data_IF_132774075798
#
_entry.id   IF_132774075798
#
_cell.length_a   1.000
_cell.length_b   1.000
_cell.length_c   1.000
_cell.angle_alpha   90.00
_cell.angle_beta   90.00
_cell.angle_gamma   90.00
#
_symmetry.space_group_name_H-M   'P 1'
#
loop_
_entity.id
_entity.type
_entity.pdbx_description
1 polymer ?
#
# COMPACT_ATOMS: atom_id res chain seq x y z
N UNK A 1 -5.82 -31.11 -10.07
CA UNK A 1 -7.22 -32.05 -9.25
C UNK A 1 -7.02 -32.45 -7.43
N UNK A 2 -7.59 -31.75 -7.08
CA UNK A 2 -7.72 -32.14 -5.38
C UNK A 2 -9.40 -32.16 -4.69
N UNK A 3 -9.52 -32.93 -4.17
CA UNK A 3 -10.87 -33.26 -4.03
C UNK A 3 -11.25 -33.11 -2.14
N UNK A 4 -12.01 -32.07 -1.67
CA UNK A 4 -12.06 -32.36 -0.08
C UNK A 4 -13.67 -32.01 0.18
N UNK A 5 -14.63 -32.34 -0.86
CA UNK A 5 -16.28 -32.32 -0.15
C UNK A 5 -16.71 -33.22 0.54
N UNK A 6 -17.58 -32.33 0.88
CA UNK A 6 -17.68 -32.88 2.33
C UNK A 6 -17.09 -32.94 3.78
N UNK A 7 -16.28 -32.72 3.79
CA UNK A 7 -14.92 -32.77 5.00
C UNK A 7 -15.17 -31.97 6.20
N UNK A 8 -16.30 -31.30 6.09
CA UNK A 8 -16.61 -30.65 6.96
C UNK A 8 -15.34 -28.87 7.35
N UNK A 9 -14.70 -28.55 6.22
CA UNK A 9 -14.46 -27.93 6.65
C UNK A 9 -14.81 -26.11 6.81
N UNK A 10 -14.08 -25.58 7.54
CA UNK A 10 -14.01 -24.17 8.23
C UNK A 10 -13.56 -23.39 7.14
N UNK A 11 -12.18 -23.64 6.72
CA UNK A 11 -11.13 -22.91 6.64
C UNK A 11 -10.05 -23.91 5.79
N UNK A 12 -8.88 -22.98 4.58
CA UNK A 12 -7.62 -23.83 4.39
C UNK A 12 -6.92 -23.31 5.15
N UNK A 13 -5.15 -24.01 5.15
CA UNK A 13 -4.28 -23.38 5.87
C UNK A 13 -3.77 -22.72 4.93
N UNK A 14 -2.54 -21.72 5.68
CA UNK A 14 -2.24 -20.90 5.09
C UNK A 14 -1.35 -21.35 4.01
N UNK A 15 -0.54 -22.03 4.22
CA UNK A 15 0.27 -23.08 3.28
C UNK A 15 -0.39 -23.54 1.85
N UNK A 16 -1.87 -23.82 1.62
CA UNK A 16 -2.61 -24.41 0.86
C UNK A 16 -2.15 -23.49 -0.58
N UNK A 17 -1.86 -21.89 -0.61
CA UNK A 17 -1.40 -21.55 -1.84
C UNK A 17 0.17 -21.62 -2.28
N UNK A 18 0.72 -23.01 -2.14
CA UNK A 18 2.16 -23.82 -2.28
C UNK A 18 1.89 -24.31 -3.06
N UNK A 19 0.37 -24.90 -3.37
CA UNK A 19 0.00 -25.74 -4.13
C UNK A 19 -0.11 -25.42 -5.60
N UNK A 20 0.95 -24.72 -6.14
CA UNK A 20 0.86 -24.11 -7.31
C UNK A 20 0.56 -24.90 -8.83
N UNK A 21 1.21 -26.04 -8.97
CA UNK A 21 0.27 -27.11 -9.84
C UNK A 21 -1.09 -28.00 -9.96
N UNK A 22 -1.90 -26.77 -8.70
CA UNK A 22 -3.25 -27.40 -8.94
C UNK A 22 -4.18 -26.85 -9.66
N UNK A 23 -4.12 -27.41 -10.63
CA UNK A 23 -5.53 -27.23 -12.00
C UNK A 23 -7.34 -27.42 -11.29
N UNK A 24 -7.44 -28.12 -10.37
CA UNK A 24 -8.96 -28.27 -10.42
C UNK A 24 -9.10 -28.56 -8.83
N UNK A 25 -10.20 -28.14 -8.27
CA UNK A 25 -10.21 -28.15 -6.68
C UNK A 25 -11.77 -27.82 -6.64
N UNK A 26 -12.23 -29.14 -5.40
CA UNK A 26 -13.02 -29.47 -5.24
C UNK A 26 -13.47 -29.13 -3.54
N UNK A 27 -14.61 -28.10 -3.06
CA UNK A 27 -14.55 -28.04 -2.23
C UNK A 27 -16.24 -27.90 -1.09
N UNK A 28 -16.92 -28.82 -2.39
CA UNK A 28 -18.50 -28.67 -2.18
C UNK A 28 -19.15 -29.45 -1.07
N UNK A 29 -20.00 -28.61 -0.05
CA UNK A 29 -20.42 -29.20 0.53
C UNK A 29 -20.09 -29.35 2.09
N UNK A 30 -19.09 -28.34 2.56
CA UNK A 30 -18.31 -28.13 3.42
C UNK A 30 -19.10 -26.87 4.24
N UNK A 31 -18.23 -26.09 5.20
CA UNK A 31 -19.15 -25.28 6.21
C UNK A 31 -18.45 -23.76 6.47
N UNK A 32 -17.33 -23.71 4.98
CA UNK A 32 -16.90 -22.34 5.47
C UNK A 32 -17.67 -21.24 5.19
N UNK A 33 -17.30 -20.04 5.95
CA UNK A 33 -17.96 -18.90 6.62
C UNK A 33 -17.71 -17.67 5.77
N UNK A 34 -16.45 -17.95 4.89
CA UNK A 34 -15.76 -17.02 4.11
C UNK A 34 -15.71 -17.81 2.99
N UNK A 35 -15.27 -16.73 1.88
CA UNK A 35 -14.17 -17.61 0.47
C UNK A 35 -12.55 -17.55 1.09
N UNK A 36 -11.82 -19.02 0.77
CA UNK A 36 -10.76 -19.15 1.23
C UNK A 36 -9.97 -18.03 0.34
N UNK A 37 -9.40 -17.15 0.72
CA UNK A 37 -8.24 -16.21 0.70
C UNK A 37 -7.15 -17.02 -0.34
N UNK A 38 -6.44 -18.22 0.24
CA UNK A 38 -5.64 -18.95 -0.35
C UNK A 38 -5.93 -19.51 -1.87
N UNK A 39 -6.98 -19.97 -2.44
CA UNK A 39 -7.90 -19.91 -3.22
C UNK A 39 -7.00 -19.08 -4.61
N UNK A 40 -6.82 -17.55 -4.68
CA UNK A 40 -6.49 -16.48 -5.29
C UNK A 40 -5.44 -16.40 -5.47
N UNK A 41 -4.10 -16.95 -5.11
CA UNK A 41 -2.80 -17.95 -5.07
C UNK A 41 -2.49 -19.10 -5.76
N UNK A 42 -3.60 -19.71 -6.36
CA UNK A 42 -3.35 -21.12 -7.22
C UNK A 42 -2.77 -20.73 -8.38
N UNK A 43 -1.89 -20.33 -9.04
CA UNK A 43 -1.73 -19.60 -10.54
C UNK A 43 -2.47 -20.34 -11.55
N UNK A 44 -2.11 -21.64 -11.64
CA UNK A 44 -2.33 -23.02 -12.42
C UNK A 44 -4.14 -23.26 -12.42
N UNK A 45 -4.44 -23.03 -11.39
CA UNK A 45 -6.58 -23.35 -11.04
C UNK A 45 -7.03 -23.05 -12.03
N UNK A 46 -7.82 -23.95 -12.59
CA UNK A 46 -8.94 -23.67 -13.56
C UNK A 46 -10.78 -24.12 -13.72
N UNK A 47 -10.59 -24.92 -12.66
CA UNK A 47 -11.62 -25.48 -12.41
C UNK A 47 -12.03 -25.47 -10.52
N UNK A 48 -12.99 -24.69 -9.96
CA UNK A 48 -13.20 -24.33 -8.81
C UNK A 48 -14.62 -24.39 -8.40
N UNK A 49 -15.12 -25.67 -7.53
CA UNK A 49 -16.33 -25.51 -6.89
C UNK A 49 -16.57 -25.38 -5.14
N UNK A 50 -17.21 -24.65 -4.64
CA UNK A 50 -17.05 -24.60 -3.60
C UNK A 50 -18.82 -24.13 -3.50
N UNK A 51 -20.12 -25.05 -3.59
CA UNK A 51 -21.15 -24.98 -3.82
C UNK A 51 -21.76 -25.45 -2.73
N UNK A 52 -23.05 -25.94 -2.04
CA UNK A 52 -23.24 -26.53 -0.93
C UNK A 52 -22.89 -25.81 0.75
N UNK A 53 -22.15 -24.44 0.75
CA UNK A 53 -21.51 -24.43 1.72
C UNK A 53 -22.53 -23.07 2.16
N UNK A 54 -23.46 -24.02 3.41
CA UNK A 54 -24.45 -22.75 3.42
C UNK A 54 -24.39 -22.10 4.36
N UNK A 55 -23.47 -21.73 5.14
CA UNK A 55 -22.63 -20.53 6.18
C UNK A 55 -22.54 -19.46 4.80
N UNK A 56 -21.59 -19.44 4.04
CA UNK A 56 -20.87 -18.76 2.68
C UNK A 56 -21.63 -17.69 2.21
N UNK A 57 -21.70 -16.51 2.93
CA UNK A 57 -22.70 -15.34 2.70
C UNK A 57 -22.61 -14.26 2.42
N UNK A 58 -22.78 -13.01 2.21
CA UNK A 58 -22.30 -11.60 1.99
C UNK A 58 -21.01 -11.02 1.13
N UNK A 59 -20.77 -12.48 0.54
CA UNK A 59 -19.30 -12.45 -0.19
C UNK A 59 -19.26 -11.03 -1.53
N UNK A 60 -18.19 -9.82 -1.36
CA UNK A 60 -17.84 -9.16 -2.26
C UNK A 60 -16.32 -8.94 -2.26
N UNK A 61 -15.91 -9.12 -3.16
CA UNK A 61 -14.88 -8.97 -3.92
C UNK A 61 -13.83 -7.98 -4.60
N UNK A 62 -11.84 -8.30 -4.83
CA UNK A 62 -11.68 -6.97 -5.76
C UNK A 62 -12.06 -7.19 -7.23
N UNK A 63 -11.78 -6.16 -7.78
CA UNK A 63 -11.68 -6.19 -9.30
C UNK A 63 -10.28 -7.42 -9.96
N UNK A 64 -9.48 -7.57 -9.10
CA UNK A 64 -8.01 -8.56 -8.98
C UNK A 64 -9.16 -9.97 -9.24
N UNK A 65 -9.25 -10.28 -7.59
CA UNK A 65 -10.18 -11.45 -7.57
C UNK A 65 -11.38 -11.82 -8.20
N UNK A 66 -12.07 -10.79 -9.23
CA UNK A 66 -13.44 -10.70 -9.87
C UNK A 66 -12.59 -11.79 -11.15
N UNK A 67 -11.50 -10.86 -11.68
CA UNK A 67 -10.81 -10.98 -12.84
C UNK A 67 -10.24 -12.37 -13.03
N UNK A 68 -9.49 -12.83 -11.36
CA UNK A 68 -9.29 -14.20 -10.97
C UNK A 68 -10.14 -15.27 -11.51
N UNK A 69 -11.29 -15.13 -10.92
CA UNK A 69 -12.72 -16.21 -11.12
C UNK A 69 -13.00 -16.22 -12.64
N UNK A 70 -13.04 -14.74 -13.45
CA UNK A 70 -13.29 -15.15 -15.01
C UNK A 70 -12.36 -15.95 -15.60
N UNK A 71 -10.73 -16.10 -15.19
CA UNK A 71 -10.53 -16.91 -15.70
C UNK A 71 -10.30 -18.67 -15.68
N UNK A 72 -11.18 -18.81 -14.83
CA UNK A 72 -11.01 -20.15 -14.59
C UNK A 72 -12.74 -21.08 -15.61
N UNK A 73 -12.42 -21.86 -15.71
CA UNK A 73 -13.13 -22.50 -16.84
C UNK A 73 -14.11 -23.11 -16.56
N UNK A 74 -14.17 -23.61 -14.92
CA UNK A 74 -15.70 -23.58 -14.50
C UNK A 74 -15.49 -23.04 -12.93
N UNK A 75 -16.23 -22.28 -12.79
CA UNK A 75 -16.75 -22.02 -10.96
C UNK A 75 -18.22 -22.52 -10.34
N UNK A 76 -18.19 -22.70 -9.97
CA UNK A 76 -19.63 -23.04 -9.15
C UNK A 76 -19.35 -22.62 -7.75
N UNK A 77 -20.40 -22.15 -7.33
CA UNK A 77 -21.03 -21.16 -5.74
C UNK A 77 -22.50 -21.24 -5.98
N UNK A 78 -22.71 -21.38 -4.60
CA UNK A 78 -24.33 -21.09 -4.43
C UNK A 78 -24.91 -20.22 -4.67
N UNK A 79 -25.65 -19.45 -5.76
CA UNK A 79 -26.18 -18.42 -5.71
C UNK A 79 -26.54 -17.30 -4.53
N UNK A 80 -26.90 -17.53 -3.37
CA UNK A 80 -27.09 -16.92 -1.80
C UNK A 80 -25.81 -16.50 -1.05
N UNK A 81 -24.67 -16.80 -1.84
CA UNK A 81 -23.32 -16.99 -1.34
C UNK A 81 -22.81 -14.86 -1.26
N UNK A 82 -23.67 -13.84 -2.03
CA UNK A 82 -23.11 -12.88 -2.24
C UNK A 82 -23.89 -12.23 -1.61
N UNK A 83 -23.49 -10.62 -1.44
CA UNK A 83 -23.86 -9.53 -0.61
C UNK A 83 -25.38 -9.14 -1.17
N UNK A 84 -26.60 -9.51 -0.53
CA UNK A 84 -28.03 -8.87 -1.34
C UNK A 84 -27.92 -7.77 -1.34
N UNK A 85 -27.33 -6.80 -1.50
CA UNK A 85 -27.13 -5.22 -1.60
C UNK A 85 -26.05 -4.79 -2.20
N UNK A 86 -26.32 -5.10 -3.88
CA UNK A 86 -24.99 -4.94 -4.68
C UNK A 86 -24.81 -3.77 -5.08
N UNK A 87 -23.51 -2.86 -4.73
CA UNK A 87 -23.36 -1.22 -5.69
C UNK A 87 -22.82 -1.45 -6.39
N UNK A 88 -22.19 -2.48 -7.28
CA UNK A 88 -21.35 -2.99 -8.30
C UNK A 88 -21.33 -4.27 -8.08
N UNK A 89 -22.45 -4.44 -8.93
CA UNK A 89 -22.27 -5.85 -9.73
C UNK A 89 -21.64 -6.25 -11.05
N UNK A 90 -20.94 -7.51 -11.00
CA UNK A 90 -20.23 -7.89 -12.27
C UNK A 90 -20.85 -9.36 -12.74
N UNK A 91 -20.90 -9.52 -13.95
CA UNK A 91 -21.45 -11.12 -14.33
C UNK A 91 -20.06 -12.14 -14.61
N UNK A 92 -20.00 -13.07 -14.02
CA UNK A 92 -18.76 -13.92 -14.26
C UNK A 92 -19.68 -15.23 -14.07
N UNK A 93 -19.37 -16.46 -14.99
CA UNK A 93 -20.01 -17.92 -15.00
C UNK A 93 -21.43 -17.80 -14.85
N UNK A 94 -22.45 -16.75 -15.28
CA UNK A 94 -23.31 -16.21 -15.05
C UNK A 94 -23.61 -16.16 -13.25
N UNK A 95 -22.86 -15.83 -13.08
CA UNK A 95 -23.39 -15.47 -11.34
C UNK A 95 -22.88 -13.60 -11.18
N UNK A 96 -24.08 -12.99 -10.55
CA UNK A 96 -23.76 -11.69 -10.10
C UNK A 96 -23.03 -11.59 -8.63
N UNK A 97 -21.60 -11.28 -9.60
CA UNK A 97 -20.77 -11.42 -7.90
C UNK A 97 -20.75 -9.78 -8.00
N UNK A 98 -19.89 -9.24 -6.41
CA UNK A 98 -20.57 -7.79 -6.02
C UNK A 98 -18.52 -7.18 -5.83
N UNK A 99 -18.55 -6.38 -6.19
CA UNK A 99 -17.02 -5.76 -6.66
C UNK A 99 -17.00 -4.64 -5.45
N UNK A 100 -15.92 -4.82 -4.33
CA UNK A 100 -15.83 -3.80 -3.31
C UNK A 100 -14.39 -3.27 -3.78
N UNK A 101 -14.26 -2.30 -4.71
CA UNK A 101 -13.33 -1.72 -4.95
C UNK A 101 -12.63 -0.47 -3.82
N UNK A 102 -11.75 0.07 -3.40
CA UNK A 102 -11.60 0.89 -2.80
C UNK A 102 -11.00 2.31 -3.35
N UNK A 103 -10.79 2.07 -4.84
CA UNK A 103 -10.85 3.04 -5.72
C UNK A 103 -11.46 3.37 -6.42
N UNK A 104 -12.82 4.18 -5.56
CA UNK A 104 -14.36 4.43 -6.37
C UNK A 104 -13.58 6.13 -6.29
N UNK A 105 -12.82 6.47 -7.92
CA UNK A 105 -11.83 7.57 -7.98
C UNK A 105 -13.30 8.49 -8.57
N UNK A 106 -14.83 8.10 -8.04
CA UNK A 106 -15.82 8.85 -8.05
C UNK A 106 -16.24 10.04 -6.48
N UNK A 107 -14.97 9.46 -6.32
CA UNK A 107 -14.99 10.21 -4.76
C UNK A 107 -13.70 10.93 -4.81
N UNK A 108 -13.20 11.60 -6.04
CA UNK A 108 -12.95 12.37 -5.89
C UNK A 108 -13.65 13.95 -5.54
N UNK A 109 -13.54 13.79 -4.36
CA UNK A 109 -14.44 14.48 -3.45
C UNK A 109 -14.65 16.46 -3.88
N UNK A 110 -16.17 16.16 -3.91
CA UNK A 110 -16.81 17.50 -4.46
C UNK A 110 -15.57 18.38 -4.53
N UNK A 111 -14.94 19.13 -3.05
CA UNK A 111 -14.23 20.60 -3.38
C UNK A 111 -12.75 20.13 -4.15
N UNK A 112 -12.21 19.06 -4.52
CA UNK A 112 -11.33 19.01 -5.60
C UNK A 112 -11.85 19.69 -7.15
N UNK A 113 -13.16 18.89 -7.33
CA UNK A 113 -14.11 19.56 -8.75
C UNK A 113 -14.11 21.10 -8.81
N UNK A 114 -14.73 21.69 -7.47
CA UNK A 114 -14.63 23.25 -6.78
C UNK A 114 -13.57 24.13 -6.98
N UNK A 115 -12.21 23.69 -6.88
CA UNK A 115 -11.01 23.87 -6.17
C UNK A 115 -10.75 24.42 -7.75
N UNK A 116 -10.43 23.17 -8.75
CA UNK A 116 -10.52 23.31 -10.00
C UNK A 116 -11.15 24.47 -10.62
N UNK A 117 -12.35 24.54 -10.35
CA UNK A 117 -13.63 25.07 -10.95
C UNK A 117 -12.72 26.75 -10.65
N UNK A 118 -12.12 27.08 -9.18
CA UNK A 118 -12.29 27.99 -8.83
C UNK A 118 -11.20 28.53 -9.68
N UNK A 119 -10.50 27.67 -9.76
CA UNK A 119 -9.00 27.74 -10.46
C UNK A 119 -8.78 28.41 -11.79
N UNK A 120 -9.64 28.21 -12.87
CA UNK A 120 -10.00 28.03 -14.32
C UNK A 120 -10.81 29.82 -13.96
N UNK A 121 -12.04 30.13 -13.28
CA UNK A 121 -12.23 31.45 -12.76
C UNK A 121 -11.21 32.17 -12.71
N UNK A 122 -10.24 32.28 -11.64
CA UNK A 122 -8.90 33.05 -11.09
C UNK A 122 -8.73 33.49 -12.40
N UNK A 123 -8.19 32.59 -13.26
CA UNK A 123 -7.06 32.94 -14.23
C UNK A 123 -8.13 33.19 -15.13
N UNK A 124 -9.66 33.43 -15.90
CA UNK A 124 -10.27 33.97 -16.59
C UNK A 124 -10.36 35.19 -16.08
N UNK A 125 -10.53 35.34 -15.34
CA UNK A 125 -10.67 36.87 -14.55
C UNK A 125 -9.29 37.63 -14.70
N UNK A 126 -8.11 37.12 -14.44
CA UNK A 126 -6.84 37.58 -14.35
C UNK A 126 -6.76 37.93 -15.88
N UNK A 127 -7.32 37.27 -16.94
CA UNK A 127 -6.79 37.31 -18.51
C UNK A 127 -7.80 38.44 -18.57
N UNK A 128 -8.90 38.57 -18.35
CA UNK A 128 -9.84 39.12 -18.57
C UNK A 128 -9.50 40.83 -18.08
N UNK A 129 -8.94 40.65 -16.89
CA UNK A 129 -8.23 41.96 -16.44
C UNK A 129 -7.27 42.54 -17.23
N UNK A 130 -6.11 41.72 -17.56
CA UNK A 130 -4.97 41.88 -18.47
C UNK A 130 -5.77 42.52 -19.81
N UNK A 131 -6.31 41.85 -20.36
CA UNK A 131 -6.91 42.63 -21.88
C UNK A 131 -7.43 43.73 -21.58
N UNK A 132 -8.33 44.09 -20.40
CA UNK A 132 -9.60 44.95 -19.82
C UNK A 132 -8.34 46.02 -19.91
N UNK A 133 -7.09 46.25 -19.27
CA UNK A 133 -6.27 47.18 -18.99
C UNK A 133 -5.51 47.51 -20.07
N UNK A 134 -4.80 46.79 -21.14
CA UNK A 134 -4.61 46.65 -22.07
C UNK A 134 -5.32 47.18 -23.37
N UNK A 135 -6.67 47.14 -23.29
CA UNK A 135 -7.68 47.92 -23.89
C UNK A 135 -7.62 49.32 -23.47
N UNK A 136 -7.65 50.11 -22.31
CA UNK A 136 -7.94 50.74 -21.53
C UNK A 136 -6.68 52.12 -21.64
N UNK A 137 -5.58 51.36 -22.00
CA UNK A 137 -4.35 52.44 -22.15
C UNK A 137 -4.24 52.67 -23.48
N UNK A 138 -4.73 52.01 -24.20
CA UNK A 138 -4.92 52.26 -25.88
C UNK A 138 -5.78 53.45 -26.07
N UNK A 139 -7.07 53.51 -25.06
CA UNK A 139 -8.04 54.87 -25.30
C UNK A 139 -7.60 56.15 -24.23
N UNK A 140 -6.46 56.24 -23.83
CA UNK A 140 -5.80 57.39 -22.59
C UNK A 140 -4.60 58.34 -23.83
N UNK A 141 -5.43 58.45 -25.10
CA UNK A 141 -4.38 59.11 -26.02
C UNK A 141 -4.82 59.83 -26.91
N UNK A 142 -5.78 60.68 -26.40
CA UNK A 142 -7.01 61.55 -27.64
C UNK A 142 -7.25 63.00 -27.16
N UNK A 143 -6.95 63.94 -27.53
CA UNK A 143 -7.68 65.09 -27.24
C UNK A 143 -7.12 66.07 -26.01
N UNK A 144 -6.48 66.69 -25.95
CA UNK A 144 -5.86 68.03 -26.69
C UNK A 144 -6.84 69.27 -26.14
N UNK A 145 -6.46 70.45 -25.84
CA UNK A 145 -6.09 71.92 -25.95
C UNK A 145 -7.45 72.17 -25.68
N UNK A 146 -7.96 73.34 -24.53
CA UNK A 146 -7.85 74.52 -24.50
C UNK A 146 -8.17 75.47 -23.34
N UNK A 147 -7.60 76.06 -22.52
CA UNK A 147 -7.49 77.16 -21.97
C UNK A 147 -5.90 78.01 -20.92
N UNK A 148 -5.62 78.50 -21.21
CA UNK A 148 -4.54 79.14 -20.31
C UNK A 148 -4.80 79.99 -19.41
N UNK A 149 -3.77 79.67 -18.06
CA UNK A 149 -3.31 81.03 -17.75
C UNK A 149 -1.50 80.92 -17.18
N UNK A 150 -0.99 81.34 -17.59
CA UNK A 150 0.73 80.86 -16.66
C UNK A 150 0.82 81.49 -15.43
N UNK A 151 1.82 80.91 -15.07
CA UNK A 151 2.86 81.54 -14.05
C UNK A 151 4.25 80.48 -13.73
N UNK A 152 5.09 80.77 -13.48
CA UNK A 152 6.56 80.43 -13.16
C UNK A 152 7.14 80.65 -12.55
N UNK A 153 7.28 80.24 -11.32
CA UNK A 153 8.33 80.85 -10.41
C UNK A 153 9.14 79.96 -9.92
N UNK A 154 10.70 80.13 -9.87
CA UNK A 154 11.65 79.31 -9.13
C UNK A 154 11.61 79.07 -7.39
N UNK A 155 11.80 77.71 -7.60
CA UNK A 155 13.32 77.63 -6.42
C UNK A 155 13.42 75.65 -6.64
N UNK A 156 15.03 75.19 -6.84
CA UNK A 156 15.85 74.98 -5.60
C UNK A 156 15.28 74.47 -4.14
N UNK A 157 16.15 73.50 -3.69
CA UNK A 157 16.97 72.90 -4.12
C UNK A 157 17.54 71.28 -3.22
N UNK A 158 18.63 71.39 -3.03
CA UNK A 158 19.34 70.10 -2.29
C UNK A 158 19.03 68.95 -2.28
N UNK A 159 19.76 67.88 -2.32
CA UNK A 159 21.21 67.37 -1.68
C UNK A 159 21.34 66.94 -0.18
N UNK A 160 21.34 66.06 0.18
CA UNK A 160 22.16 64.98 0.07
C UNK A 160 22.21 63.41 1.12
N UNK A 161 22.65 62.51 1.31
CA UNK A 161 23.48 61.89 0.50
C UNK A 161 23.58 59.97 0.95
N UNK A 162 24.84 59.43 0.55
CA UNK A 162 24.68 57.99 0.95
C UNK A 162 24.76 57.35 2.07
N UNK A 163 24.85 56.08 2.12
CA UNK A 163 25.74 55.24 3.11
C UNK A 163 25.93 53.41 2.67
N UNK A 164 27.27 52.92 2.09
CA UNK A 164 27.59 51.69 2.68
C UNK A 164 26.76 50.52 2.71
N UNK A 165 26.88 49.53 1.94
CA UNK A 165 28.44 48.51 1.88
C UNK A 165 28.52 47.37 2.65
N UNK A 166 28.65 46.06 2.42
CA UNK A 166 29.28 45.09 1.56
C UNK A 166 29.56 43.77 1.94
N UNK A 167 29.32 42.97 1.11
CA UNK A 167 29.57 41.31 1.30
C UNK A 167 29.13 40.93 3.27
N UNK A 168 29.62 39.60 3.11
CA UNK A 168 30.15 38.48 2.54
C UNK A 168 29.60 36.80 2.98
N UNK A 169 29.74 35.76 2.09
CA UNK A 169 29.92 34.21 2.60
C UNK A 169 31.11 33.81 3.58
N UNK A 170 31.14 32.92 3.61
CA UNK A 170 30.25 31.37 3.74
C UNK A 170 30.21 30.25 4.55
N UNK A 171 29.47 28.76 4.30
CA UNK A 171 30.14 27.85 5.27
C UNK A 171 29.74 27.11 6.31
N UNK A 172 29.73 25.54 6.99
CA UNK A 172 29.52 24.54 6.21
C UNK A 172 28.55 23.37 7.30
N UNK A 173 28.78 22.39 6.74
CA UNK A 173 27.62 20.99 7.88
C UNK A 173 26.94 21.28 8.86
N UNK A 174 26.13 20.93 9.58
CA UNK A 174 26.62 19.14 9.39
C UNK A 174 24.73 18.38 9.86
N UNK A 175 25.11 16.97 9.81
CA UNK A 175 24.23 16.16 10.82
C UNK A 175 22.62 15.68 10.67
N UNK A 176 23.40 14.27 10.83
CA UNK A 176 21.89 13.15 10.89
C UNK A 176 20.70 12.86 10.44
N UNK A 177 20.53 11.55 10.59
CA UNK A 177 19.38 10.60 9.99
C UNK A 177 18.27 10.25 10.97
N UNK A 178 17.34 9.77 10.60
CA UNK A 178 16.18 9.24 11.57
C UNK A 178 14.73 8.99 10.21
N UNK A 179 14.00 8.25 10.64
CA UNK A 179 13.88 6.39 10.66
C UNK A 179 12.28 5.91 10.96
N UNK A 180 12.75 4.74 10.57
CA UNK A 180 11.36 4.09 11.21
C UNK A 180 10.39 3.99 10.09
N UNK A 181 9.30 3.02 10.09
CA UNK A 181 9.23 1.43 10.76
C UNK A 181 8.53 0.50 9.57
N UNK A 182 9.06 -0.70 9.71
CA UNK A 182 8.33 -1.73 9.05
C UNK A 182 7.61 -2.55 10.32
N UNK A 183 6.69 -3.19 10.05
CA UNK A 183 5.78 -4.21 11.17
C UNK A 183 4.94 -5.02 10.95
N UNK A 184 5.58 -6.58 10.42
CA UNK A 184 4.75 -7.37 10.66
C UNK A 184 4.60 -8.07 11.70
N UNK A 185 2.97 -8.82 11.84
CA UNK A 185 2.80 -9.90 12.65
C UNK A 185 1.98 -11.15 12.04
N UNK A 186 2.49 -12.09 12.20
CA UNK A 186 2.26 -13.40 12.48
C UNK A 186 2.11 -14.13 13.77
N UNK A 187 0.88 -15.01 14.21
CA UNK A 187 0.69 -15.37 15.29
C UNK A 187 0.30 -17.47 14.79
N UNK A 188 1.56 -17.86 15.12
CA UNK A 188 1.53 -19.32 14.46
C UNK A 188 0.58 -19.77 15.98
N UNK A 189 -0.38 -21.18 15.34
CA UNK A 189 0.04 -22.49 16.12
C UNK A 189 -1.31 -24.16 15.36
N UNK A 190 -0.45 -24.32 14.60
CA UNK A 190 -0.93 -26.48 14.52
C UNK A 190 -1.97 -26.38 14.73
N UNK A 191 -2.49 -27.88 13.87
CA UNK A 191 -3.24 -28.93 14.23
C UNK A 191 -2.30 -29.97 14.11
N UNK A 192 -3.00 -30.72 14.80
CA UNK A 192 -1.79 -32.38 14.62
C UNK A 192 -2.88 -33.97 15.16
N UNK A 193 -1.74 -35.09 14.12
CA UNK A 193 -2.63 -36.31 14.45
C UNK A 193 -2.85 -37.22 13.73
N UNK A 194 -2.61 -37.97 12.99
CA UNK A 194 -2.85 -39.46 13.70
C UNK A 194 -1.43 -40.03 13.49
N UNK A 195 -0.78 -40.91 14.10
CA UNK A 195 -1.30 -41.00 15.50
C UNK A 195 0.13 -42.27 16.35
N UNK A 196 -0.22 -42.54 17.47
CA UNK A 196 0.57 -43.31 18.12
C UNK A 196 2.04 -42.45 18.12
N UNK A 197 2.48 -42.33 19.10
CA UNK A 197 3.61 -41.83 20.01
C UNK A 197 4.42 -41.32 19.20
N UNK A 198 5.24 -40.11 18.96
CA UNK A 198 6.12 -39.11 19.76
C UNK A 198 5.67 -37.85 19.11
N UNK A 199 5.91 -36.50 19.95
CA UNK A 199 6.29 -35.89 19.60
C UNK A 199 7.92 -35.70 19.23
N UNK A 200 7.79 -35.50 17.52
CA UNK A 200 9.07 -35.19 17.47
C UNK A 200 9.57 -33.92 17.80
N UNK A 201 10.91 -33.52 18.60
CA UNK A 201 11.40 -32.43 18.56
C UNK A 201 11.15 -31.45 18.01
N UNK A 202 11.03 -30.07 17.77
CA UNK A 202 11.24 -28.89 17.26
C UNK A 202 12.56 -28.94 16.65
N UNK A 203 13.76 -29.75 17.58
CA UNK A 203 15.22 -29.37 17.29
C UNK A 203 15.35 -30.69 16.85
N UNK A 204 14.94 -31.81 16.18
CA UNK A 204 14.89 -32.69 15.36
C UNK A 204 14.48 -32.68 14.26
N UNK A 205 14.07 -31.82 13.78
CA UNK A 205 13.09 -31.70 12.34
C UNK A 205 14.20 -31.86 11.51
N UNK A 206 13.53 -32.57 10.39
CA UNK A 206 15.13 -32.86 9.25
C UNK A 206 15.33 -31.08 8.68
N UNK A 207 14.10 -30.79 8.41
CA UNK A 207 14.51 -29.40 7.39
C UNK A 207 15.05 -28.62 7.88
N UNK A 208 14.45 -28.42 9.74
CA UNK A 208 14.94 -26.85 9.99
C UNK A 208 16.57 -27.35 11.00
N UNK A 209 17.20 -28.41 10.63
CA UNK A 209 18.75 -29.30 10.92
C UNK A 209 19.40 -28.87 9.65
N UNK A 210 18.74 -29.03 8.34
CA UNK A 210 19.45 -28.20 7.42
C UNK A 210 19.88 -27.08 7.06
N UNK A 211 19.03 -25.87 7.69
CA UNK A 211 19.66 -24.41 7.89
C UNK A 211 20.58 -24.27 9.27
N UNK A 212 20.43 -25.48 10.32
CA UNK A 212 21.31 -25.15 11.12
C UNK A 212 23.03 -24.86 11.02
N UNK A 213 23.12 -23.31 11.41
CA UNK A 213 24.51 -23.35 11.49
C UNK A 213 24.93 -23.78 12.62
N UNK A 214 26.57 -23.64 12.26
CA UNK A 214 27.63 -24.22 13.46
C UNK A 214 27.98 -22.94 13.71
N UNK A 215 27.96 -22.84 15.05
CA UNK A 215 28.22 -21.81 16.13
C UNK A 215 29.64 -21.43 16.18
N UNK A 216 30.21 -22.56 16.23
CA UNK A 216 31.65 -22.25 15.75
C UNK A 216 32.42 -21.83 14.74
N UNK A 217 31.93 -21.09 13.78
CA UNK A 217 32.23 -21.07 12.53
C UNK A 217 31.84 -18.83 12.55
N UNK A 218 31.33 -19.04 13.76
CA UNK A 218 30.93 -17.27 14.03
C UNK A 218 31.84 -16.56 15.37
N UNK A 219 32.73 -15.83 14.76
CA UNK A 219 33.46 -14.78 15.42
C UNK A 219 33.31 -13.08 15.61
N UNK A 220 33.15 -13.20 16.87
CA UNK A 220 32.47 -11.78 17.56
C UNK A 220 33.86 -11.08 17.21
N UNK A 221 32.98 -10.08 16.67
CA UNK A 221 34.02 -8.46 16.00
C UNK A 221 33.73 -7.24 17.68
N UNK A 222 32.62 -7.13 18.20
CA UNK A 222 32.06 -6.53 18.70
C UNK A 222 31.08 -6.45 19.61
N UNK A 223 30.55 -6.03 20.36
CA UNK A 223 28.88 -6.11 21.16
C UNK A 223 28.51 -4.68 20.28
N UNK A 224 27.20 -4.76 19.62
CA UNK A 224 26.06 -3.28 19.45
C UNK A 224 25.22 -3.00 19.85
N UNK A 225 24.66 -4.15 20.95
CA UNK A 225 23.52 -3.34 21.84
C UNK A 225 23.31 -4.48 22.91
N UNK A 226 22.87 -4.48 23.91
CA UNK A 226 22.25 -5.17 24.87
C UNK A 226 20.65 -5.27 24.70
N UNK A 227 19.90 -5.70 25.21
CA UNK A 227 19.07 -5.74 26.48
C UNK A 227 17.88 -6.37 27.19
N UNK A 228 17.18 -6.78 27.66
CA UNK A 228 16.44 -7.65 28.35
C UNK A 228 16.63 -9.49 28.55
N UNK A 229 16.01 -9.76 26.96
CA UNK A 229 16.26 -11.59 27.07
C UNK A 229 17.58 -11.83 26.04
N UNK A 230 18.43 -10.43 25.58
CA UNK A 230 19.92 -10.89 24.58
C UNK A 230 20.59 -9.77 24.44
N UNK A 231 21.23 -9.90 23.62
CA UNK A 231 22.63 -9.04 23.04
C UNK A 231 22.50 -9.26 21.79
N UNK A 232 23.08 -8.10 21.08
CA UNK A 232 23.12 -8.41 19.63
C UNK A 232 24.77 -8.17 19.22
N UNK A 233 25.76 -8.97 18.62
CA UNK A 233 26.80 -8.63 18.54
C UNK A 233 27.04 -8.55 16.89
N UNK A 234 28.14 -7.46 16.36
CA UNK A 234 29.10 -7.61 15.76
C UNK A 234 29.74 -8.65 15.46
N UNK A 235 29.55 -9.68 14.06
CA UNK A 235 30.12 -11.22 14.05
C UNK A 235 30.50 -11.34 12.62
N UNK A 236 31.60 -12.31 12.26
CA UNK A 236 32.12 -12.45 11.18
C UNK A 236 31.71 -14.14 11.12
N UNK A 237 31.25 -14.18 9.58
CA UNK A 237 30.53 -15.55 9.38
C UNK A 237 30.86 -15.81 7.66
N UNK A 238 31.60 -16.62 7.24
CA UNK A 238 31.72 -17.42 5.66
C UNK A 238 32.83 -15.91 5.64
N UNK A 239 33.48 -15.33 6.50
CA UNK A 239 34.13 -14.12 5.67
C UNK A 239 33.35 -12.72 5.84
N UNK A 240 32.48 -12.40 5.67
CA UNK A 240 30.79 -11.36 5.93
C UNK A 240 30.53 -11.41 7.02
N UNK A 241 30.23 -9.92 7.35
CA UNK A 241 30.61 -9.15 8.83
C UNK A 241 28.49 -9.38 8.51
N UNK A 242 28.15 -9.98 9.72
CA UNK A 242 26.60 -10.40 10.13
C UNK A 242 26.12 -9.49 11.55
N UNK A 243 25.16 -9.25 11.32
CA UNK A 243 24.59 -9.06 12.68
C UNK A 243 23.80 -10.57 13.75
N UNK A 244 24.46 -10.94 14.77
CA UNK A 244 23.90 -12.44 15.53
C UNK A 244 23.58 -11.83 16.96
N UNK A 245 22.20 -12.22 16.97
CA UNK A 245 21.25 -11.84 18.39
C UNK A 245 21.68 -13.48 19.11
N UNK A 246 21.95 -12.85 20.11
CA UNK A 246 22.25 -14.08 21.64
C UNK A 246 21.31 -13.77 22.43
N UNK A 247 20.66 -14.93 22.83
CA UNK A 247 19.79 -14.67 24.16
C UNK A 247 20.48 -14.62 25.39
N UNK A 248 20.33 -13.93 26.61
CA UNK A 248 20.75 -14.43 27.56
C UNK A 248 20.74 -15.67 28.08
N UNK A 249 21.45 -16.57 28.79
CA UNK A 249 21.04 -17.81 29.65
C UNK A 249 20.42 -16.75 31.06
N UNK A 250 18.92 -17.36 31.00
CA UNK A 250 18.69 -16.89 32.57
C UNK A 250 19.38 -17.45 33.78
N UNK A 251 19.63 -16.78 34.77
CA UNK A 251 20.09 -17.23 36.31
C UNK A 251 19.89 -18.21 36.77
#
# INVERSE_FOLDING_TARGET
>A
YLDLGGDSLTELPEDFSTLQSLAELHLQGNVFKNFPAQIFQLGNLSVLDISGNGELSGLTFTREQVAFLSNLTLFVIDPNAFAASCAQPEQVHGYSICVSDPNDSSKLSFGVWILIGIGILVVIALVAMFVWRKWHMGNAASEFESRGSGKKLFCLGDVDADSILESSSPSVEEGYASSEKFSSHHTLHTRSSKGSNRFASIWDDEELLRWRIDGQQVHDVRLLATGFYGEVWLSTYLGKEVAVKRLKKSP
#
